data_IF_742302639321
#
_entry.id   IF_742302639321
#
_cell.length_a   1.000
_cell.length_b   1.000
_cell.length_c   1.000
_cell.angle_alpha   90.00
_cell.angle_beta   90.00
_cell.angle_gamma   90.00
#
_symmetry.space_group_name_H-M   'P 1'
#
loop_
_entity.id
_entity.type
_entity.pdbx_description
1 polymer ?
#
# COMPACT_ATOMS: atom_id res chain seq x y z
N UNK A 1 -30.01 -12.25 8.11
CA UNK A 1 -28.39 -12.10 7.34
C UNK A 1 -27.46 -13.24 7.12
N UNK A 2 -27.65 -14.00 5.89
CA UNK A 2 -26.57 -14.55 5.50
C UNK A 2 -25.19 -13.93 5.84
N UNK A 3 -24.39 -14.50 6.49
CA UNK A 3 -22.87 -14.10 6.99
C UNK A 3 -21.82 -14.54 5.92
N UNK A 4 -21.57 -13.93 5.30
CA UNK A 4 -20.43 -14.00 4.02
C UNK A 4 -19.14 -14.81 5.03
N UNK A 5 -18.44 -15.57 4.21
CA UNK A 5 -17.62 -16.32 5.17
C UNK A 5 -16.13 -15.41 4.72
N UNK A 6 -15.79 -15.51 5.80
CA UNK A 6 -14.52 -14.84 5.80
C UNK A 6 -12.97 -14.82 5.00
N UNK A 7 -12.97 -16.34 4.42
CA UNK A 7 -12.36 -16.19 3.16
C UNK A 7 -12.85 -15.94 2.11
N UNK A 8 -14.29 -15.26 1.92
CA UNK A 8 -14.95 -14.71 0.66
C UNK A 8 -14.61 -12.66 1.29
N UNK A 9 -14.52 -12.13 2.26
CA UNK A 9 -14.36 -10.87 3.01
C UNK A 9 -13.16 -10.38 2.57
N UNK A 10 -12.14 -11.78 2.46
CA UNK A 10 -10.43 -11.48 2.39
C UNK A 10 -9.91 -11.32 1.05
N UNK A 11 -10.88 -12.26 0.30
CA UNK A 11 -10.86 -11.96 -1.18
C UNK A 11 -11.12 -10.63 -1.61
N UNK A 12 -12.08 -10.33 -1.64
CA UNK A 12 -13.21 -8.98 -0.97
C UNK A 12 -11.59 -7.68 -1.38
N UNK A 13 -11.64 -7.72 -0.39
CA UNK A 13 -10.29 -6.70 0.28
C UNK A 13 -9.06 -6.78 -0.46
N UNK A 14 -8.31 -7.89 -1.04
CA UNK A 14 -7.29 -8.71 -1.58
C UNK A 14 -7.57 -7.81 -2.92
N UNK A 15 -8.56 -7.71 -3.05
CA UNK A 15 -8.82 -7.07 -5.16
C UNK A 15 -9.03 -5.85 -4.97
N UNK A 16 -9.16 -4.98 -3.93
CA UNK A 16 -9.27 -3.42 -4.11
C UNK A 16 -8.03 -2.76 -4.33
N UNK A 17 -8.14 -2.17 -5.18
CA UNK A 17 -7.15 -1.44 -6.11
C UNK A 17 -6.41 -0.41 -5.08
N UNK A 18 -6.77 0.06 -4.02
CA UNK A 18 -5.92 1.54 -3.24
C UNK A 18 -6.85 1.03 -2.16
N UNK A 19 -5.23 0.79 -1.22
CA UNK A 19 -5.22 1.27 0.24
C UNK A 19 -6.30 2.08 1.03
N UNK A 20 -7.14 3.25 0.02
CA UNK A 20 -7.97 4.23 0.60
C UNK A 20 -9.64 3.61 0.80
N UNK A 21 -9.73 2.80 -0.29
CA UNK A 21 -10.74 1.58 -0.10
C UNK A 21 -11.05 0.68 0.59
N UNK A 22 -9.73 0.32 0.86
CA UNK A 22 -9.15 -0.84 2.19
C UNK A 22 -9.69 0.22 3.77
N UNK A 23 -9.49 1.14 4.12
CA UNK A 23 -9.67 1.75 4.61
C UNK A 23 -10.94 1.62 4.81
N UNK A 24 -12.08 2.60 4.11
CA UNK A 24 -13.38 2.93 4.12
C UNK A 24 -14.11 1.47 4.34
N UNK A 25 -13.94 0.19 3.67
CA UNK A 25 -14.35 -1.15 3.79
C UNK A 25 -13.95 -1.29 5.47
N UNK A 26 -13.26 -0.94 5.79
CA UNK A 26 -12.90 -1.20 7.66
C UNK A 26 -13.64 -0.48 8.35
N UNK A 27 -13.98 0.86 8.20
CA UNK A 27 -14.58 1.55 8.76
C UNK A 27 -16.45 1.84 8.52
N UNK A 28 -16.47 1.34 7.58
CA UNK A 28 -18.02 1.03 7.11
C UNK A 28 -18.53 -0.46 7.60
N UNK A 29 -17.51 -1.34 7.61
CA UNK A 29 -17.79 -2.84 8.09
C UNK A 29 -16.99 -3.20 8.89
N UNK A 30 -17.89 -4.04 10.22
CA UNK A 30 -17.42 -4.59 11.30
C UNK A 30 -16.71 -6.23 11.14
N UNK A 31 -17.64 -6.86 9.98
CA UNK A 31 -16.82 -7.95 9.44
C UNK A 31 -15.47 -7.63 8.63
N UNK A 32 -15.35 -7.07 7.88
CA UNK A 32 -14.36 -6.60 6.92
C UNK A 32 -13.05 -6.01 8.25
N UNK A 33 -13.06 -5.39 8.69
CA UNK A 33 -12.45 -4.74 10.00
C UNK A 33 -11.73 -5.88 11.01
N UNK A 34 -13.07 -7.03 11.28
CA UNK A 34 -12.34 -7.98 11.72
C UNK A 34 -11.40 -8.78 10.94
N UNK A 35 -11.45 -9.61 9.82
CA UNK A 35 -10.80 -9.56 8.91
C UNK A 35 -9.44 -9.68 8.11
N UNK A 36 -9.33 -8.14 7.90
CA UNK A 36 -8.60 -6.96 7.82
C UNK A 36 -7.03 -7.63 8.36
N UNK A 37 -6.99 -7.49 9.75
CA UNK A 37 -5.24 -8.37 9.86
C UNK A 37 -4.75 -9.38 9.42
N UNK A 38 -5.30 -10.52 8.80
CA UNK A 38 -4.95 -11.65 8.00
C UNK A 38 -4.80 -11.28 6.17
N UNK A 39 -5.33 -10.02 5.76
CA UNK A 39 -5.34 -9.58 4.69
C UNK A 39 -3.83 -9.16 4.41
N UNK A 40 -2.94 -9.53 3.53
CA UNK A 40 -1.04 -10.00 3.05
C UNK A 40 -0.98 -9.13 1.93
N UNK A 41 -2.26 -8.62 1.04
CA UNK A 41 -1.75 -7.73 0.14
C UNK A 41 -1.85 -6.23 0.34
N UNK A 42 -1.44 -5.27 0.13
CA UNK A 42 -2.12 -3.66 0.39
C UNK A 42 -0.89 -3.11 -1.23
N UNK A 43 -1.91 -2.33 -1.48
CA UNK A 43 -1.95 -1.43 -2.93
C UNK A 43 -2.09 0.34 -2.10
N UNK A 44 -1.18 0.68 -2.42
CA UNK A 44 -0.73 2.08 -2.53
C UNK A 44 -1.48 3.05 -4.17
N UNK A 45 -2.42 3.09 -4.23
CA UNK A 45 -2.72 3.80 -5.83
C UNK A 45 -2.82 5.66 -5.29
N UNK A 46 -2.04 6.06 -5.96
CA UNK A 46 -2.16 7.73 -6.41
C UNK A 46 -2.51 8.25 -7.74
N UNK A 47 -3.58 8.29 -8.17
CA UNK A 47 -3.33 8.97 -9.29
C UNK A 47 -4.22 10.63 -9.07
N UNK A 48 -3.18 11.27 -9.59
CA UNK A 48 -3.34 12.71 -9.11
C UNK A 48 -4.33 13.06 -10.67
N UNK A 49 -5.80 12.87 -10.79
CA UNK A 49 -6.21 13.25 -11.43
C UNK A 49 -6.32 14.64 -12.10
N UNK A 50 -6.74 15.53 -10.83
CA UNK A 50 -7.01 16.94 -10.81
C UNK A 50 -6.56 17.81 -9.86
N UNK A 51 -5.51 17.74 -8.93
CA UNK A 51 -5.72 18.49 -7.92
C UNK A 51 -4.05 19.51 -8.31
N UNK A 52 -4.09 20.51 -9.06
CA UNK A 52 -3.21 21.49 -9.40
C UNK A 52 -3.48 22.59 -7.70
N UNK A 53 -3.88 22.09 -7.37
CA UNK A 53 -3.98 23.18 -6.13
C UNK A 53 -3.81 22.93 -4.56
N UNK A 54 -3.28 21.44 -4.01
CA UNK A 54 -3.46 20.73 -2.80
C UNK A 54 -2.08 19.90 -2.16
N UNK A 55 -0.75 19.37 -3.08
CA UNK A 55 0.08 18.53 -3.64
C UNK A 55 0.60 18.50 -2.32
N UNK A 56 0.86 19.00 -0.94
CA UNK A 56 1.44 18.83 0.00
C UNK A 56 0.43 18.04 1.16
N UNK A 57 -0.61 18.34 1.07
CA UNK A 57 -1.53 18.01 2.50
C UNK A 57 -2.51 16.88 1.44
N UNK A 58 -2.46 16.61 0.73
CA UNK A 58 -3.10 15.51 0.26
C UNK A 58 -1.97 14.24 0.27
N UNK A 59 -0.77 14.62 0.00
CA UNK A 59 0.23 13.71 -0.08
C UNK A 59 0.57 12.77 1.22
N UNK A 60 0.23 13.79 2.19
CA UNK A 60 0.37 13.57 3.71
C UNK A 60 -0.70 12.49 4.47
N UNK A 61 -1.92 12.92 3.74
CA UNK A 61 -2.51 11.57 4.23
C UNK A 61 -2.55 10.52 3.95
N UNK A 62 -2.67 10.24 2.35
CA UNK A 62 -2.13 9.19 2.18
C UNK A 62 -1.20 7.97 2.13
N UNK A 63 0.12 8.78 3.01
CA UNK A 63 1.20 8.34 3.67
C UNK A 63 0.71 8.08 4.88
N UNK A 64 0.20 8.42 5.70
CA UNK A 64 -0.68 8.35 6.64
C UNK A 64 -1.45 7.01 6.97
N UNK A 65 -2.26 6.85 5.99
CA UNK A 65 -3.43 5.60 5.73
C UNK A 65 -3.13 4.49 5.63
N UNK A 66 -1.36 4.16 4.53
CA UNK A 66 -0.72 3.29 4.19
C UNK A 66 0.18 2.35 5.23
N UNK A 67 0.79 4.13 6.33
CA UNK A 67 1.91 3.36 7.22
C UNK A 67 0.48 2.70 8.72
N UNK A 68 -0.69 3.54 8.98
CA UNK A 68 -1.67 3.09 9.81
C UNK A 68 -2.10 1.59 9.35
N UNK A 69 -2.25 1.40 8.23
CA UNK A 69 -2.87 -0.20 7.68
C UNK A 69 -2.33 -1.16 7.71
N UNK A 70 -0.74 -0.78 7.15
CA UNK A 70 0.66 -1.74 7.46
C UNK A 70 0.91 -2.30 8.97
N UNK A 71 0.56 -1.32 9.84
CA UNK A 71 0.95 -1.50 11.25
C UNK A 71 0.15 -2.07 12.09
N UNK A 72 -1.19 -2.36 11.48
CA UNK A 72 -2.75 -3.32 11.97
C UNK A 72 -2.49 -4.59 10.83
N UNK A 73 -1.95 -4.77 10.17
CA UNK A 73 -1.53 -5.99 9.39
C UNK A 73 -0.82 -7.28 10.43
N UNK A 74 -1.21 -8.00 10.55
CA UNK A 74 -0.23 -9.24 10.96
C UNK A 74 0.68 -9.91 10.16
N UNK A 75 0.95 -9.63 8.52
CA UNK A 75 1.60 -9.97 8.00
C UNK A 75 1.54 -9.31 6.48
N UNK A 76 2.70 -9.06 6.00
CA UNK A 76 2.78 -8.48 4.51
C UNK A 76 3.51 -8.91 3.47
N UNK A 77 2.71 -9.76 2.77
CA UNK A 77 3.33 -10.60 1.42
C UNK A 77 3.85 -9.81 0.43
N UNK A 78 2.80 -8.87 0.04
CA UNK A 78 3.19 -8.19 -1.50
C UNK A 78 2.38 -7.03 -0.88
N UNK A 79 3.15 -5.96 -1.84
CA UNK A 79 3.20 -4.51 -1.94
C UNK A 79 3.23 -3.98 -3.40
N UNK A 80 1.92 -3.00 -3.90
CA UNK A 80 1.97 -2.76 -5.26
C UNK A 80 1.77 -1.06 -4.48
N UNK A 81 2.93 -0.09 -5.29
CA UNK A 81 3.01 1.30 -5.10
C UNK A 81 2.76 1.15 -6.47
N UNK A 82 1.82 2.37 -7.21
CA UNK A 82 1.51 2.98 -8.04
C UNK A 82 1.06 4.22 -8.17
N UNK A 83 2.13 5.12 -8.30
CA UNK A 83 2.23 6.30 -8.33
C UNK A 83 2.89 7.39 -9.22
N UNK A 84 1.43 8.65 -9.28
CA UNK A 84 1.72 10.08 -9.69
C UNK A 84 2.67 10.49 -8.85
N UNK A 85 3.21 10.06 -7.39
CA UNK A 85 3.77 10.53 -6.45
C UNK A 85 5.20 10.46 -6.78
N UNK A 86 5.83 11.72 -6.59
CA UNK A 86 7.16 11.71 -6.18
C UNK A 86 8.18 10.49 -5.31
N UNK A 87 8.50 9.44 -6.49
CA UNK A 87 8.98 8.33 -6.15
C UNK A 87 10.36 8.95 -5.28
N UNK A 88 11.07 9.88 -5.25
CA UNK A 88 11.87 10.43 -4.45
C UNK A 88 12.03 11.08 -2.84
N UNK A 89 10.70 10.52 -2.27
CA UNK A 89 10.46 10.57 -0.99
C UNK A 89 10.89 9.30 -0.19
N UNK A 90 12.06 9.26 -0.57
CA UNK A 90 12.98 8.20 0.44
C UNK A 90 12.61 7.96 2.25
N UNK A 91 12.47 8.96 2.47
CA UNK A 91 11.73 9.48 3.84
C UNK A 91 10.47 8.55 4.18
N UNK A 92 9.56 8.28 3.30
CA UNK A 92 8.42 7.37 3.34
C UNK A 92 8.83 6.24 3.26
N UNK A 93 10.11 5.74 2.23
CA UNK A 93 10.76 4.81 2.22
C UNK A 93 10.72 4.04 3.47
N UNK A 94 11.78 4.42 4.04
CA UNK A 94 12.40 4.93 5.04
C UNK A 94 11.57 4.24 6.33
N UNK A 95 10.56 4.81 6.67
CA UNK A 95 9.29 4.34 7.58
C UNK A 95 8.33 3.04 6.97
N UNK A 96 8.14 2.82 5.99
CA UNK A 96 7.14 1.82 5.84
C UNK A 96 8.01 0.26 4.94
N UNK A 97 9.29 0.23 4.71
CA UNK A 97 9.93 -0.70 3.99
C UNK A 97 10.61 -1.95 5.12
N UNK A 98 11.43 -1.31 6.31
CA UNK A 98 11.61 -2.13 7.14
C UNK A 98 10.23 -2.93 7.73
N UNK A 99 9.03 -2.13 8.00
CA UNK A 99 7.95 -2.93 8.54
C UNK A 99 7.62 -4.39 7.71
N UNK A 100 7.90 -4.45 6.24
CA UNK A 100 7.24 -5.19 5.79
C UNK A 100 8.11 -6.44 5.21
N UNK A 101 9.57 -5.84 5.03
CA UNK A 101 10.39 -6.14 4.15
C UNK A 101 11.21 -8.14 5.31
N UNK A 102 10.70 -8.28 5.93
CA UNK A 102 11.06 -9.92 6.69
C UNK A 102 9.68 -10.71 5.65
N UNK A 103 8.56 -10.17 5.12
CA UNK A 103 7.88 -11.51 5.00
C UNK A 103 7.13 -10.89 3.66
N UNK A 104 7.97 -9.71 2.71
CA UNK A 104 7.77 -9.59 1.61
C UNK A 104 8.46 -9.99 0.83
N UNK A 105 7.07 -10.72 0.11
CA UNK A 105 7.49 -11.73 -1.20
C UNK A 105 7.58 -11.09 -2.88
N UNK A 106 6.93 -10.26 -3.01
CA UNK A 106 6.33 -9.09 -3.98
C UNK A 106 6.12 -7.92 -3.75
N UNK A 107 7.27 -7.59 -4.23
CA UNK A 107 7.16 -5.23 -4.42
C UNK A 107 6.68 -4.51 -5.99
N UNK A 108 6.24 -4.29 -6.08
CA UNK A 108 5.54 -3.75 -7.76
C UNK A 108 5.72 -2.33 -7.07
N UNK A 109 6.38 -1.72 -8.48
CA UNK A 109 6.15 -0.21 -8.07
C UNK A 109 6.17 0.32 -9.58
N UNK A 110 5.01 0.99 -9.69
CA UNK A 110 5.23 1.61 -11.13
C UNK A 110 4.93 3.17 -10.68
N UNK A 111 5.69 3.44 -12.01
CA UNK A 111 6.73 4.62 -12.14
C UNK A 111 6.44 5.65 -13.41
N UNK A 112 6.46 7.01 -13.88
CA UNK A 112 7.06 7.28 -15.13
C UNK A 112 8.07 7.49 -15.11
N UNK A 113 8.21 6.92 -16.62
CA UNK A 113 9.31 6.93 -17.02
C UNK A 113 10.65 7.89 -17.14
N UNK A 114 10.31 9.06 -16.51
CA UNK A 114 11.00 10.10 -16.68
C UNK A 114 12.14 10.10 -15.21
N UNK A 115 11.81 9.67 -14.23
CA UNK A 115 12.08 9.57 -12.76
C UNK A 115 12.69 8.17 -12.41
N UNK A 116 13.96 7.85 -12.71
CA UNK A 116 15.06 6.45 -11.71
C UNK A 116 14.65 7.15 -10.10
N UNK A 117 13.82 6.39 -9.85
CA UNK A 117 13.67 6.39 -8.30
C UNK A 117 15.07 6.45 -7.34
N UNK A 118 15.62 7.15 -6.52
CA UNK A 118 16.68 7.40 -5.67
C UNK A 118 15.99 6.13 -4.83
N UNK A 119 15.28 5.58 -4.79
CA UNK A 119 14.90 4.94 -3.92
C UNK A 119 14.84 3.45 -4.39
N UNK A 120 15.60 3.15 -5.18
CA UNK A 120 16.04 1.92 -5.85
C UNK A 120 16.68 1.42 -4.66
N UNK A 121 17.64 1.91 -4.35
CA UNK A 121 18.86 1.60 -3.46
C UNK A 121 18.48 1.08 -2.24
N UNK A 122 17.49 2.10 -1.71
CA UNK A 122 17.36 1.63 -0.27
C UNK A 122 16.38 -0.09 -0.48
N UNK A 123 15.25 -0.17 -1.19
CA UNK A 123 14.49 -1.18 -1.66
C UNK A 123 15.57 -2.28 -1.74
N UNK A 124 16.44 -2.38 -2.41
CA UNK A 124 17.70 -3.52 -2.62
C UNK A 124 18.43 -4.20 -1.70
N UNK A 125 18.71 -2.62 -0.54
CA UNK A 125 19.07 -3.19 0.88
C UNK A 125 18.27 -4.25 1.46
N UNK A 126 16.59 -3.96 1.57
CA UNK A 126 15.87 -4.63 2.29
C UNK A 126 15.24 -5.51 2.00
N UNK A 127 15.13 -5.80 0.20
CA UNK A 127 14.87 -6.72 -0.49
C UNK A 127 15.42 -7.60 -1.80
N UNK A 128 15.46 -8.82 -1.37
CA UNK A 128 16.30 -10.07 -2.49
C UNK A 128 15.05 -9.84 -3.13
N UNK A 129 14.48 -9.02 -4.44
CA UNK A 129 13.22 -9.26 -4.72
C UNK A 129 13.48 -8.94 -6.63
N UNK A 130 12.41 -9.78 -6.97
CA UNK A 130 12.35 -9.43 -8.50
C UNK A 130 11.43 -8.36 -8.72
N UNK A 131 12.28 -6.96 -9.08
CA UNK A 131 11.80 -5.93 -9.31
C UNK A 131 11.16 -6.30 -11.04
N UNK A 132 10.00 -5.80 -10.95
CA UNK A 132 9.29 -5.81 -12.34
C UNK A 132 9.26 -3.98 -12.31
N UNK A 133 9.81 -3.85 -13.53
CA UNK A 133 9.78 -2.86 -14.20
C UNK A 133 8.89 -2.20 -14.97
#
# INVERSE_FOLDING_TARGET
MEKLHDSLLLQILSRLGDSADVACCRVASKSFNAVFPELRSINLRYTNIWSKDSSSMVTTSFKTVFLDLISKLRMVESVCIDVDVDPTDEDFAKEWLPKVSKSLKSLSLCFPPYDIPNVLPLISAYCKLNIFL
#
